data_IF_431593851303
#
_entry.id   IF_431593851303
#
_cell.length_a   1.000
_cell.length_b   1.000
_cell.length_c   1.000
_cell.angle_alpha   90.00
_cell.angle_beta   90.00
_cell.angle_gamma   90.00
#
_symmetry.space_group_name_H-M   'P 1'
#
loop_
_entity.id
_entity.type
_entity.pdbx_description
1 polymer ?
#
# COMPACT_ATOMS: atom_id res chain seq x y z
N UNK A 1 -12.45 5.54 9.76
CA UNK A 1 -11.16 5.81 10.23
C UNK A 1 -11.24 7.33 9.96
N UNK A 2 -10.46 8.04 10.55
CA UNK A 2 -10.20 10.05 9.95
C UNK A 2 -9.18 9.78 9.24
N UNK A 3 -8.45 9.94 8.40
CA UNK A 3 -7.51 10.03 7.48
C UNK A 3 -7.03 11.91 7.23
N UNK A 4 -5.78 12.42 7.66
CA UNK A 4 -4.93 12.97 7.76
C UNK A 4 -4.39 13.59 6.37
N UNK A 5 -3.73 14.53 6.02
CA UNK A 5 -3.11 15.04 5.12
C UNK A 5 -1.60 13.83 5.03
N UNK A 6 -1.34 14.55 6.58
CA UNK A 6 0.40 13.92 6.58
C UNK A 6 0.78 15.18 5.74
N UNK A 7 2.16 14.30 5.51
CA UNK A 7 3.55 14.81 4.75
C UNK A 7 3.93 13.90 3.68
N UNK A 8 4.63 14.47 2.73
CA UNK A 8 5.39 13.03 1.76
C UNK A 8 6.35 12.64 2.40
N UNK A 9 7.49 13.02 3.52
CA UNK A 9 8.43 12.58 3.94
C UNK A 9 8.06 12.60 5.64
N UNK A 10 9.38 11.29 6.34
CA UNK A 10 9.63 10.75 5.57
C UNK A 10 8.86 9.31 4.46
N UNK A 11 9.87 8.67 4.01
CA UNK A 11 9.10 7.63 3.17
C UNK A 11 8.51 6.20 4.31
N UNK A 12 7.69 5.47 3.88
CA UNK A 12 6.81 4.72 4.79
C UNK A 12 6.45 5.04 5.93
N UNK A 13 5.83 3.95 6.88
CA UNK A 13 5.17 4.07 8.42
C UNK A 13 6.47 4.62 8.81
N UNK A 14 5.76 5.96 9.58
CA UNK A 14 6.72 6.60 10.37
C UNK A 14 5.63 6.70 11.86
N UNK A 15 5.61 6.58 12.75
CA UNK A 15 5.16 6.78 14.03
C UNK A 15 5.98 8.03 14.92
N UNK A 16 5.01 9.03 15.03
CA UNK A 16 5.31 10.17 16.35
C UNK A 16 4.98 10.69 17.25
N UNK A 17 4.32 9.37 17.76
CA UNK A 17 4.08 9.31 19.11
C UNK A 17 2.35 9.60 19.35
N UNK A 18 2.30 10.07 18.45
CA UNK A 18 0.05 9.87 18.43
C UNK A 18 -0.63 9.20 17.33
N UNK A 19 0.47 9.24 16.14
CA UNK A 19 -0.01 8.32 15.13
C UNK A 19 1.45 8.07 14.17
N UNK A 20 0.49 7.40 13.09
CA UNK A 20 1.64 7.22 11.98
C UNK A 20 1.58 7.79 10.81
N UNK A 21 2.37 8.47 10.22
CA UNK A 21 2.55 8.75 8.50
C UNK A 21 2.72 7.86 7.66
N UNK A 22 2.25 7.77 6.28
CA UNK A 22 1.69 6.77 5.41
C UNK A 22 2.19 7.29 4.52
N UNK A 23 3.44 7.62 3.71
CA UNK A 23 3.91 7.85 2.48
C UNK A 23 4.71 6.58 1.38
N UNK A 24 4.37 7.04 0.18
CA UNK A 24 4.97 6.10 -0.82
C UNK A 24 5.16 6.81 -2.27
N UNK A 25 6.01 6.29 -3.06
CA UNK A 25 6.23 7.04 -4.48
C UNK A 25 5.71 6.01 -5.19
N UNK A 26 4.83 7.01 -6.10
CA UNK A 26 4.45 6.31 -7.49
C UNK A 26 4.46 7.42 -8.05
N UNK A 27 4.81 7.37 -9.84
CA UNK A 27 4.76 8.66 -10.89
C UNK A 27 3.19 7.77 -11.34
N UNK A 28 2.86 6.88 -11.56
CA UNK A 28 2.22 6.22 -12.48
C UNK A 28 0.89 5.39 -11.46
N UNK A 29 0.66 6.22 -10.42
CA UNK A 29 -0.18 5.87 -9.85
C UNK A 29 -1.72 6.46 -9.82
N UNK A 30 -2.93 6.02 -10.34
CA UNK A 30 -3.63 7.29 -10.54
C UNK A 30 -4.44 7.24 -8.92
N UNK A 31 -4.58 6.57 -8.02
CA UNK A 31 -4.43 6.04 -6.67
C UNK A 31 -4.39 5.00 -5.69
N UNK A 32 -3.76 5.61 -4.36
CA UNK A 32 -3.07 4.32 -3.46
C UNK A 32 -4.03 4.18 -2.57
N UNK A 33 -4.35 3.19 -2.14
CA UNK A 33 -5.28 2.70 -1.35
C UNK A 33 -4.45 1.94 -0.35
N UNK A 34 -3.96 2.83 1.32
CA UNK A 34 -3.71 1.94 1.96
C UNK A 34 -4.84 1.10 2.94
N UNK A 35 -3.56 -0.40 2.76
CA UNK A 35 -4.59 -1.68 3.74
C UNK A 35 -3.89 -1.82 4.91
N UNK A 36 -5.03 -1.81 5.64
CA UNK A 36 -4.69 -1.90 7.51
C UNK A 36 -5.36 -3.66 8.05
N UNK A 37 -4.46 -4.27 8.41
CA UNK A 37 -5.06 -5.66 8.55
C UNK A 37 -5.09 -5.69 10.59
N UNK A 38 -6.34 -6.32 10.83
CA UNK A 38 -6.57 -6.28 12.20
C UNK A 38 -5.73 -7.68 12.82
N UNK A 39 -6.04 -8.49 14.06
CA UNK A 39 -5.85 -9.44 14.28
C UNK A 39 -6.17 -10.90 13.73
N UNK A 40 -7.00 -10.32 13.82
CA UNK A 40 -7.89 -11.68 12.50
C UNK A 40 -7.41 -11.57 11.25
N UNK A 41 -7.04 -10.69 10.14
CA UNK A 41 -6.62 -10.80 9.48
C UNK A 41 -7.41 -9.70 8.29
N UNK A 42 -8.26 -9.01 8.99
CA UNK A 42 -9.60 -8.81 8.02
C UNK A 42 -8.68 -6.77 7.82
N UNK A 43 -8.68 -6.85 6.52
CA UNK A 43 -8.28 -6.15 5.55
C UNK A 43 -9.25 -4.54 5.86
N UNK A 44 -9.03 -3.41 5.77
CA UNK A 44 -9.25 -2.30 6.04
C UNK A 44 -8.55 -1.58 5.27
N UNK A 45 -9.58 -0.98 3.51
CA UNK A 45 -8.59 0.01 3.06
C UNK A 45 -9.46 1.45 3.14
N UNK A 46 -7.76 2.30 2.85
CA UNK A 46 -8.27 3.68 2.73
C UNK A 46 -7.62 4.20 1.64
N UNK A 47 -7.76 5.32 1.20
CA UNK A 47 -6.96 6.13 0.37
C UNK A 47 -6.54 7.24 0.64
N UNK A 48 -4.97 7.21 -0.07
CA UNK A 48 -4.21 8.29 0.58
C UNK A 48 -4.82 9.43 0.03
N UNK A 49 -5.22 10.38 0.61
CA UNK A 49 -5.43 11.55 -0.27
C UNK A 49 -4.65 12.58 -0.33
N UNK A 50 -3.37 12.96 -0.30
CA UNK A 50 -2.59 13.89 -0.94
C UNK A 50 -1.94 13.30 -1.70
N UNK A 51 -0.74 14.17 -2.81
CA UNK A 51 0.27 13.56 -3.42
C UNK A 51 1.07 14.87 -3.60
N UNK A 52 2.31 14.81 -3.17
CA UNK A 52 3.13 15.85 -3.42
C UNK A 52 4.66 15.06 -3.92
N UNK A 53 5.02 15.65 -5.03
CA UNK A 53 6.23 15.14 -5.90
C UNK A 53 6.42 13.61 -5.88
N UNK A 54 5.14 13.28 -6.24
CA UNK A 54 4.82 11.44 -6.39
C UNK A 54 4.52 10.98 -5.40
N UNK A 55 4.49 11.41 -4.26
CA UNK A 55 4.50 10.98 -3.17
C UNK A 55 3.19 10.80 -2.23
N UNK A 56 2.74 9.73 -2.61
CA UNK A 56 1.16 9.68 -2.26
C UNK A 56 1.43 9.45 -0.57
N UNK A 57 0.41 10.18 0.09
CA UNK A 57 0.44 10.67 1.65
C UNK A 57 -0.59 10.40 2.48
N UNK A 58 -0.88 10.26 3.30
CA UNK A 58 -1.88 10.45 4.81
C UNK A 58 -0.95 10.19 6.10
N UNK A 59 -1.98 10.20 7.17
CA UNK A 59 -1.67 10.47 8.26
C UNK A 59 -2.91 10.10 9.26
N UNK A 60 -2.94 8.85 10.15
CA UNK A 60 -3.86 8.24 10.83
C UNK A 60 -3.19 8.43 12.31
N UNK A 61 -3.90 9.46 13.07
CA UNK A 61 -4.00 9.14 14.59
C UNK A 61 -4.19 7.21 15.32
N UNK A 62 -3.51 7.35 16.35
CA UNK A 62 -4.38 6.18 16.95
C UNK A 62 -3.34 4.98 16.36
N UNK A 63 -3.03 4.96 15.14
CA UNK A 63 -2.25 4.23 14.74
C UNK A 63 -0.39 3.90 15.30
N UNK A 64 -0.56 2.39 15.91
CA UNK A 64 0.55 2.32 16.72
C UNK A 64 1.58 1.49 16.18
N UNK A 65 3.36 1.57 16.52
CA UNK A 65 3.95 0.37 15.97
C UNK A 65 3.09 -0.75 16.39
N UNK A 66 3.63 -1.95 15.38
CA UNK A 66 2.88 -3.01 15.19
C UNK A 66 1.81 -3.15 14.15
N UNK A 67 1.38 -2.16 14.16
CA UNK A 67 0.19 -2.26 12.68
C UNK A 67 0.63 -2.94 11.13
N UNK A 68 0.06 -3.58 11.10
CA UNK A 68 0.50 -4.76 9.83
C UNK A 68 -0.43 -3.84 8.85
N UNK A 69 0.49 -3.64 8.08
CA UNK A 69 -0.34 -2.69 6.75
C UNK A 69 0.68 -3.54 4.92
N UNK A 70 -0.10 -3.13 4.25
CA UNK A 70 0.14 -2.81 2.69
C UNK A 70 -0.71 -1.69 1.83
N UNK A 71 -0.42 -2.01 0.85
CA UNK A 71 -0.86 -1.25 -0.65
C UNK A 71 -1.37 -1.67 -1.65
N UNK A 72 -2.45 -1.07 -2.03
CA UNK A 72 -3.12 -1.44 -3.70
C UNK A 72 -2.88 0.09 -4.19
N UNK A 73 -2.36 -0.12 -5.52
CA UNK A 73 -1.98 0.63 -6.36
C UNK A 73 -2.39 0.53 -6.96
N UNK A 74 -3.80 1.43 -7.99
CA UNK A 74 -3.84 1.39 -9.04
C UNK A 74 -4.03 2.63 -10.04
N UNK A 75 -3.87 2.43 -11.11
CA UNK A 75 -2.94 2.58 -12.86
C UNK A 75 -3.70 1.71 -13.68
N UNK A 76 -2.71 2.04 -14.56
CA UNK A 76 -2.81 1.92 -16.02
C UNK A 76 -2.43 0.11 -15.98
N UNK A 77 -3.53 -0.73 -16.76
CA UNK A 77 -2.45 -2.17 -17.06
C UNK A 77 -2.17 -2.19 -18.77
N UNK A 78 -0.92 -2.16 -19.11
CA UNK A 78 -0.51 -2.40 -20.23
C UNK A 78 1.14 -2.94 -20.01
N UNK A 79 0.81 -4.51 -19.84
CA UNK A 79 2.28 -4.98 -19.78
C UNK A 79 3.29 -4.68 -21.17
N UNK A 80 2.37 -4.72 -21.94
CA UNK A 80 3.42 -4.35 -23.21
C UNK A 80 4.21 -3.09 -23.69
N UNK A 81 4.10 -2.44 -22.59
CA UNK A 81 4.38 -1.25 -22.34
C UNK A 81 5.24 -1.13 -21.02
N UNK A 82 5.38 -2.16 -20.25
CA UNK A 82 5.56 -2.18 -19.18
C UNK A 82 4.50 -1.29 -18.02
N UNK A 83 3.71 -1.10 -17.71
CA UNK A 83 2.99 -0.47 -16.97
C UNK A 83 1.56 -1.57 -16.15
N UNK A 84 1.84 -2.11 -15.03
CA UNK A 84 1.25 -3.29 -14.54
C UNK A 84 0.59 -2.99 -13.08
N UNK A 85 0.21 -1.46 -12.76
CA UNK A 85 -0.57 -1.18 -12.24
C UNK A 85 -1.85 -2.20 -11.96
N UNK A 86 -2.10 -3.10 -10.84
CA UNK A 86 -3.22 -3.92 -10.76
C UNK A 86 -3.63 -4.12 -8.63
N UNK A 87 -4.74 -3.82 -8.76
CA UNK A 87 -4.88 -3.01 -7.27
C UNK A 87 -5.73 -4.75 -6.94
N UNK A 88 -5.62 -5.55 -7.60
CA UNK A 88 -5.78 -6.67 -7.14
C UNK A 88 -5.08 -7.56 -6.04
N UNK A 89 -3.85 -6.63 -6.17
CA UNK A 89 -2.51 -7.70 -5.55
C UNK A 89 -2.04 -6.48 -4.42
N UNK A 90 -1.97 -7.27 -3.28
CA UNK A 90 -1.41 -6.79 -2.10
C UNK A 90 -0.03 -6.52 -2.07
N UNK A 91 0.54 -5.17 -2.32
CA UNK A 91 1.98 -4.64 -2.56
C UNK A 91 2.90 -4.50 -0.97
N UNK A 92 3.71 -4.68 -1.03
CA UNK A 92 4.44 -4.54 0.73
C UNK A 92 4.97 -2.92 0.30
N UNK A 93 5.25 -2.58 1.61
CA UNK A 93 5.82 -0.77 1.34
C UNK A 93 7.23 -1.18 1.14
N UNK A 94 7.96 -0.45 -0.17
CA UNK A 94 9.51 -0.07 -0.20
C UNK A 94 10.24 -0.34 0.75
N UNK A 95 9.86 0.80 1.87
CA UNK A 95 10.20 1.31 3.15
C UNK A 95 9.67 0.56 4.03
N UNK A 96 9.28 -0.36 3.85
CA UNK A 96 8.98 -1.22 5.16
C UNK A 96 10.46 -1.58 6.14
N UNK A 97 10.00 -1.42 7.54
CA UNK A 97 10.99 -1.42 8.39
C UNK A 97 11.00 -2.60 9.23
N UNK A 98 10.04 -3.21 9.25
CA UNK A 98 9.79 -4.87 9.23
C UNK A 98 9.04 -5.59 8.28
N UNK A 99 9.07 -6.49 7.89
CA UNK A 99 7.81 -7.37 7.02
C UNK A 99 7.65 -8.69 8.01
N UNK A 100 6.56 -8.91 8.27
CA UNK A 100 5.73 -10.13 9.69
C UNK A 100 5.36 -11.22 7.90
N UNK A 101 5.72 -12.07 8.05
CA UNK A 101 5.31 -13.75 7.58
C UNK A 101 6.27 -14.11 6.86
N UNK A 102 6.02 -14.65 5.31
CA UNK A 102 6.46 -15.41 4.18
C UNK A 102 5.89 -14.84 3.20
N UNK A 103 6.68 -15.45 1.77
CA UNK A 103 5.55 -15.28 0.69
C UNK A 103 4.70 -16.58 0.67
N UNK A 104 3.77 -17.07 0.69
CA UNK A 104 3.11 -18.40 -0.01
C UNK A 104 2.80 -18.65 -1.30
N UNK A 105 3.82 -19.14 -1.65
CA UNK A 105 4.15 -18.95 -3.06
C UNK A 105 2.34 -20.01 -3.86
N UNK A 106 1.74 -19.11 -4.85
CA UNK A 106 0.27 -19.60 -5.13
C UNK A 106 -0.36 -18.33 -5.93
N UNK A 107 -1.44 -18.76 -6.72
CA UNK A 107 -1.78 -18.21 -7.81
C UNK A 107 -1.97 -16.94 -7.55
N UNK A 108 -2.45 -16.36 -5.86
CA UNK A 108 -2.41 -14.75 -5.85
C UNK A 108 -1.19 -14.26 -6.16
N UNK A 109 -0.21 -14.88 -6.36
CA UNK A 109 1.30 -13.45 -6.42
C UNK A 109 1.32 -13.63 -8.04
N UNK A 110 0.50 -14.07 -8.94
CA UNK A 110 0.77 -13.87 -10.36
C UNK A 110 -0.55 -13.24 -10.74
N UNK A 111 -0.02 -12.61 -11.64
CA UNK A 111 -1.18 -11.37 -12.40
C UNK A 111 -2.72 -12.63 -13.45
N UNK A 112 -2.37 -13.66 -13.47
CA UNK A 112 -3.19 -14.20 -14.28
C UNK A 112 -3.55 -15.90 -12.70
N UNK A 113 -4.89 -16.19 -14.05
CA UNK A 113 -4.93 -17.34 -13.38
C UNK A 113 -4.31 -18.93 -14.04
N UNK A 114 -3.98 -19.80 -13.06
CA UNK A 114 -3.23 -20.83 -13.89
C UNK A 114 -4.28 -21.79 -14.73
N UNK A 115 -5.22 -21.84 -14.58
CA UNK A 115 -6.51 -22.68 -15.50
C UNK A 115 -6.77 -21.52 -16.92
N UNK A 116 -6.33 -20.30 -16.24
CA UNK A 116 -6.31 -18.81 -17.47
C UNK A 116 -5.26 -17.70 -17.80
N UNK A 117 -4.12 -18.37 -18.34
CA UNK A 117 -2.73 -17.99 -18.18
C UNK A 117 -2.86 -16.30 -19.23
N UNK A 118 -3.52 -16.01 -20.13
CA UNK A 118 -3.82 -15.05 -20.75
C UNK A 118 -3.95 -13.68 -20.38
#
# INVERSE_FOLDING_TARGET
>A
MKIYPGAPFPLGGTYDGAGTGFSIFSEVAERVELCLFDAAGQETRIDLPEVTAFCWHGYLPGVAPGQRYGYRVHGPWSPDAGQRCNPAKLLLDPYAKAVDGQVEWNEAVFPYRFDDPE
#
